data_IF_822942461543
#
_entry.id   IF_822942461543
#
_cell.length_a   1.000
_cell.length_b   1.000
_cell.length_c   1.000
_cell.angle_alpha   90.00
_cell.angle_beta   90.00
_cell.angle_gamma   90.00
#
_symmetry.space_group_name_H-M   'P 1'
#
loop_
_entity.id
_entity.type
_entity.pdbx_description
1 polymer ?
#
# COMPACT_ATOMS: atom_id res chain seq x y z
N UNK A 1 2.02 22.33 -3.17
CA UNK A 1 3.07 23.18 -3.28
C UNK A 1 3.98 23.66 -4.43
N UNK A 2 4.03 22.81 -4.93
CA UNK A 2 5.15 23.32 -6.54
C UNK A 2 4.08 23.70 -7.36
N UNK A 3 2.68 23.20 -7.78
CA UNK A 3 2.17 24.04 -8.77
C UNK A 3 1.73 25.63 -8.24
N UNK A 4 2.02 25.67 -6.36
CA UNK A 4 1.92 27.44 -6.47
C UNK A 4 2.92 27.99 -6.61
N UNK A 5 4.25 27.47 -6.56
CA UNK A 5 5.52 28.12 -6.84
C UNK A 5 6.00 28.25 -5.55
N UNK A 6 5.88 27.56 -4.57
CA UNK A 6 6.29 27.42 -3.19
C UNK A 6 7.26 26.48 -2.89
N UNK A 7 7.70 25.67 -4.15
CA UNK A 7 9.14 25.50 -4.36
C UNK A 7 9.26 25.52 -5.69
N UNK A 8 10.60 25.13 -6.11
CA UNK A 8 11.61 25.48 -7.25
C UNK A 8 11.74 24.88 -8.33
N UNK A 9 9.64 24.53 -8.67
CA UNK A 9 9.77 23.61 -9.61
C UNK A 9 10.34 24.95 -11.04
N UNK A 10 10.91 24.24 -12.11
CA UNK A 10 11.91 25.10 -13.00
C UNK A 10 13.27 25.46 -13.29
N UNK A 11 13.74 24.98 -11.38
CA UNK A 11 15.10 25.02 -11.18
C UNK A 11 15.45 23.61 -11.61
N UNK A 12 16.36 23.52 -12.06
CA UNK A 12 17.20 22.42 -13.11
C UNK A 12 17.41 21.50 -11.99
N UNK A 13 17.81 21.72 -11.48
CA UNK A 13 18.86 21.12 -9.54
C UNK A 13 17.21 20.37 -9.08
N UNK A 14 16.31 21.27 -8.81
CA UNK A 14 15.32 20.90 -7.61
C UNK A 14 14.13 20.06 -8.64
N UNK A 15 13.82 20.06 -9.90
CA UNK A 15 13.41 19.29 -11.47
C UNK A 15 14.14 17.41 -10.97
N UNK A 16 15.24 17.61 -11.32
CA UNK A 16 15.96 16.52 -11.48
C UNK A 16 16.09 15.47 -10.05
N UNK A 17 16.35 16.24 -8.68
CA UNK A 17 16.76 15.43 -7.47
C UNK A 17 15.54 15.83 -6.26
N UNK A 18 14.25 16.85 -6.47
CA UNK A 18 13.78 16.68 -5.34
C UNK A 18 12.02 17.02 -5.82
N UNK A 19 11.42 17.35 -7.23
CA UNK A 19 10.23 17.67 -7.88
C UNK A 19 9.73 16.40 -7.54
N UNK A 20 8.62 15.83 -6.63
CA UNK A 20 7.70 15.13 -6.71
C UNK A 20 6.89 14.51 -8.19
N UNK A 21 6.28 15.33 -8.74
CA UNK A 21 5.98 15.50 -10.09
C UNK A 21 6.78 14.58 -11.11
N UNK A 22 8.04 15.32 -11.18
CA UNK A 22 9.26 14.45 -11.75
C UNK A 22 9.43 12.82 -11.74
N UNK A 23 9.89 12.97 -9.83
CA UNK A 23 9.83 11.56 -9.59
C UNK A 23 8.72 10.55 -10.04
N UNK A 24 7.50 10.65 -10.24
CA UNK A 24 6.08 9.84 -10.52
C UNK A 24 6.45 9.35 -12.05
N UNK A 25 6.60 10.68 -12.70
CA UNK A 25 6.70 10.16 -14.37
C UNK A 25 8.14 9.32 -14.65
N UNK A 26 9.50 9.66 -13.70
CA UNK A 26 10.44 8.95 -13.74
C UNK A 26 10.16 7.45 -13.29
N UNK A 27 9.71 6.98 -12.64
CA UNK A 27 9.04 5.76 -12.35
C UNK A 27 8.17 4.83 -13.20
N UNK A 28 6.99 5.51 -13.16
CA UNK A 28 6.07 5.18 -14.02
C UNK A 28 6.88 4.98 -15.75
N UNK A 29 8.05 5.28 -15.95
CA UNK A 29 8.83 4.96 -17.58
C UNK A 29 9.63 3.86 -17.40
N UNK A 30 9.70 3.52 -16.06
CA UNK A 30 10.22 2.14 -15.92
C UNK A 30 9.56 0.85 -15.53
N UNK A 31 9.87 -0.17 -15.39
CA UNK A 31 9.49 -1.75 -15.61
C UNK A 31 9.36 -2.02 -14.04
N UNK A 32 8.08 -2.73 -13.98
CA UNK A 32 7.53 -3.23 -12.44
C UNK A 32 9.36 -4.07 -12.17
N UNK A 33 9.90 -4.82 -12.66
CA UNK A 33 10.94 -5.69 -12.14
C UNK A 33 11.96 -4.78 -11.77
N UNK A 34 12.28 -3.33 -12.93
CA UNK A 34 12.98 -2.68 -12.11
C UNK A 34 12.36 -1.82 -10.77
N UNK A 35 11.23 -1.24 -10.50
CA UNK A 35 11.11 -0.75 -9.50
C UNK A 35 10.95 -1.61 -8.41
N UNK A 36 10.41 -2.56 -8.45
CA UNK A 36 10.92 -3.64 -7.53
C UNK A 36 12.16 -4.15 -6.57
N UNK A 37 13.10 -4.29 -7.39
CA UNK A 37 14.79 -4.07 -7.35
C UNK A 37 14.89 -2.88 -6.36
N UNK A 38 14.90 -1.60 -6.98
CA UNK A 38 15.28 -0.28 -6.69
C UNK A 38 14.59 0.11 -5.29
N UNK A 39 15.59 1.15 -4.99
CA UNK A 39 14.80 1.56 -3.29
C UNK A 39 14.90 3.04 -3.64
N UNK A 40 15.11 4.03 -4.45
CA UNK A 40 16.22 5.39 -4.21
C UNK A 40 14.58 6.85 -4.22
N UNK A 41 13.44 6.12 -4.71
CA UNK A 41 12.49 6.84 -4.90
C UNK A 41 11.66 7.20 -3.25
N UNK A 42 11.52 6.49 -1.98
CA UNK A 42 11.34 6.74 -0.62
C UNK A 42 12.35 7.59 -0.28
N UNK A 43 13.23 7.56 -0.50
CA UNK A 43 14.92 8.65 0.21
C UNK A 43 14.55 10.12 -0.07
N UNK A 44 14.44 10.31 -1.52
CA UNK A 44 14.01 10.95 -2.34
C UNK A 44 12.43 11.69 -1.61
N UNK A 45 11.22 11.10 -1.22
CA UNK A 45 10.59 11.86 -1.08
C UNK A 45 10.73 12.49 1.09
N UNK A 46 11.44 11.92 1.57
CA UNK A 46 12.23 11.77 2.44
C UNK A 46 12.99 13.41 2.27
N UNK A 47 13.97 13.73 1.64
CA UNK A 47 14.55 14.18 1.35
C UNK A 47 13.95 16.06 0.59
N UNK A 48 12.17 15.79 0.08
CA UNK A 48 11.58 16.87 0.09
C UNK A 48 10.97 17.20 1.12
N UNK A 49 10.53 16.08 2.16
CA UNK A 49 10.26 16.54 3.65
C UNK A 49 10.82 17.46 4.15
N UNK A 50 12.30 16.83 4.36
CA UNK A 50 13.05 18.09 5.50
C UNK A 50 13.69 19.27 4.47
N UNK A 51 13.44 19.07 2.95
CA UNK A 51 14.07 20.63 2.30
C UNK A 51 12.72 21.68 2.74
N UNK A 52 11.30 20.97 2.78
CA UNK A 52 10.18 21.79 3.10
C UNK A 52 10.18 22.36 4.81
N UNK A 53 10.78 21.51 5.55
CA UNK A 53 10.64 21.97 6.88
C UNK A 53 12.18 22.35 7.26
N UNK A 54 13.08 21.75 6.73
CA UNK A 54 14.30 22.73 7.37
C UNK A 54 14.90 23.56 6.28
N UNK A 55 13.94 23.67 4.98
CA UNK A 55 15.04 24.40 3.98
C UNK A 55 16.00 23.98 3.38
N UNK A 56 16.60 24.70 2.30
CA UNK A 56 17.63 24.27 1.52
C UNK A 56 18.36 25.08 1.46
N UNK A 57 19.66 25.37 2.02
CA UNK A 57 21.13 26.28 2.30
C UNK A 57 22.25 25.72 1.42
N UNK A 58 21.98 25.99 -0.28
CA UNK A 58 23.37 25.29 -0.91
C UNK A 58 23.45 27.01 -2.30
N UNK A 59 25.10 27.18 -2.13
CA UNK A 59 25.09 28.35 -3.11
C UNK A 59 24.24 28.09 -4.59
N UNK A 60 24.13 27.19 -5.13
CA UNK A 60 23.15 27.24 -6.37
C UNK A 60 21.77 26.08 -6.16
N UNK A 61 21.82 26.35 -4.82
CA UNK A 61 19.38 25.54 -5.17
C UNK A 61 19.73 26.37 -3.41
N UNK A 62 18.73 27.05 -3.02
CA UNK A 62 17.79 28.04 -1.86
C UNK A 62 16.81 27.82 -1.84
N UNK A 63 16.08 27.33 -0.83
CA UNK A 63 15.04 27.04 -0.25
C UNK A 63 14.23 27.33 0.96
N UNK A 64 13.66 28.38 1.40
CA UNK A 64 13.35 28.99 2.58
C UNK A 64 12.64 27.94 3.21
N UNK A 65 12.96 27.78 5.07
CA UNK A 65 12.19 26.48 5.86
C UNK A 65 10.75 27.04 5.52
N UNK A 66 9.93 26.40 5.85
CA UNK A 66 8.76 26.63 5.93
C UNK A 66 8.19 26.05 7.08
N UNK A 67 8.86 24.99 7.56
CA UNK A 67 8.33 24.86 8.79
C UNK A 67 7.63 23.60 9.10
N UNK A 68 6.62 23.77 10.28
CA UNK A 68 5.30 22.94 10.34
C UNK A 68 5.69 21.54 10.84
N UNK A 69 4.78 21.59 12.11
CA UNK A 69 4.98 20.30 12.57
C UNK A 69 4.27 18.80 11.83
N UNK A 70 4.23 18.98 10.56
CA UNK A 70 3.32 17.69 9.45
C UNK A 70 4.71 17.36 8.75
N UNK A 71 5.76 18.05 8.63
CA UNK A 71 7.02 17.84 8.10
C UNK A 71 8.22 17.77 8.83
N UNK A 72 8.07 17.98 10.56
CA UNK A 72 8.89 17.44 11.19
C UNK A 72 9.91 15.78 11.46
N UNK A 73 10.46 15.84 10.92
CA UNK A 73 11.42 14.67 10.90
C UNK A 73 11.69 14.10 12.71
N UNK A 74 11.71 14.93 13.77
CA UNK A 74 11.82 14.46 14.24
C UNK A 74 10.66 13.70 15.20
N UNK A 75 9.30 14.47 14.39
CA UNK A 75 7.85 13.99 14.75
C UNK A 75 7.58 12.63 14.68
N UNK A 76 8.63 12.30 13.07
CA UNK A 76 8.05 11.19 12.60
C UNK A 76 9.62 10.17 12.33
N UNK A 77 10.36 10.00 13.67
CA UNK A 77 11.53 9.25 12.91
C UNK A 77 11.55 8.41 12.59
N UNK A 78 10.80 7.29 12.68
CA UNK A 78 10.34 6.06 11.74
C UNK A 78 10.53 5.71 10.30
N UNK A 79 9.93 6.98 10.11
CA UNK A 79 9.87 7.23 8.34
C UNK A 79 11.06 7.03 8.02
N UNK A 80 12.27 7.88 8.27
CA UNK A 80 13.46 7.54 8.06
C UNK A 80 14.64 6.45 8.87
N UNK A 81 14.09 5.71 9.64
CA UNK A 81 14.50 4.24 10.44
C UNK A 81 15.68 4.80 11.46
N UNK A 82 15.03 5.91 11.93
CA UNK A 82 15.65 6.60 13.38
C UNK A 82 14.59 6.02 14.82
N UNK A 83 15.00 6.41 16.03
CA UNK A 83 14.54 5.73 16.70
C UNK A 83 14.44 7.00 17.55
N UNK A 84 12.92 6.80 17.82
CA UNK A 84 12.48 7.77 19.22
C UNK A 84 13.38 8.74 19.73
N UNK A 85 13.12 9.88 19.89
CA UNK A 85 13.84 10.87 20.42
C UNK A 85 15.12 11.38 19.76
N UNK A 86 15.63 11.15 18.82
CA UNK A 86 16.88 11.55 18.09
C UNK A 86 16.22 12.24 17.19
N UNK A 87 17.47 13.54 16.69
CA UNK A 87 17.26 14.36 16.45
C UNK A 87 17.85 14.44 14.49
N UNK A 88 17.02 14.42 13.72
CA UNK A 88 17.28 14.78 12.49
C UNK A 88 18.98 15.54 12.14
N UNK A 89 18.93 16.03 12.97
CA UNK A 89 20.36 17.24 12.55
C UNK A 89 21.76 16.22 12.94
N UNK A 90 21.21 15.40 14.07
CA UNK A 90 22.46 14.88 14.60
C UNK A 90 22.81 13.80 14.22
N UNK A 91 21.48 12.55 14.08
CA UNK A 91 21.48 11.46 13.90
C UNK A 91 21.17 11.09 12.28
N UNK A 92 21.73 9.94 11.73
CA UNK A 92 22.50 9.24 10.23
C UNK A 92 20.85 8.59 10.22
N UNK A 93 20.33 8.98 8.98
CA UNK A 93 18.93 8.33 8.72
C UNK A 93 19.25 7.12 8.06
N UNK A 94 18.84 5.93 8.24
CA UNK A 94 18.64 4.66 7.51
C UNK A 94 17.05 4.57 7.29
N UNK A 95 16.75 5.05 5.86
CA UNK A 95 15.69 5.01 5.34
C UNK A 95 15.62 3.41 5.16
N UNK A 96 13.70 3.26 5.43
CA UNK A 96 13.11 1.98 5.70
C UNK A 96 13.44 1.59 3.55
N UNK A 97 13.75 0.30 3.79
CA UNK A 97 13.80 -0.49 2.67
C UNK A 97 12.81 -0.65 1.02
N UNK A 98 12.01 0.22 1.20
CA UNK A 98 10.70 0.76 0.75
C UNK A 98 10.98 0.55 -0.87
N UNK A 99 10.73 -0.45 -1.50
CA UNK A 99 10.92 -0.61 -3.48
C UNK A 99 10.00 0.69 -3.84
N UNK A 100 10.70 1.40 -5.19
CA UNK A 100 10.48 2.38 -6.05
C UNK A 100 9.06 1.82 -6.34
N UNK A 101 8.53 0.90 -6.49
CA UNK A 101 6.82 0.72 -7.14
C UNK A 101 6.04 0.60 -5.97
N UNK A 102 6.51 0.53 -4.69
CA UNK A 102 5.14 1.01 -3.81
C UNK A 102 5.34 2.03 -3.79
N UNK A 103 6.28 3.26 -3.63
CA UNK A 103 6.49 4.22 -3.99
C UNK A 103 5.75 5.02 -5.13
N UNK A 104 5.39 4.64 -5.96
CA UNK A 104 5.13 4.87 -7.39
C UNK A 104 3.69 4.97 -6.95
N UNK A 105 2.98 3.56 -6.85
CA UNK A 105 1.40 2.99 -6.55
C UNK A 105 0.83 4.30 -5.26
N UNK A 106 1.60 4.51 -3.96
CA UNK A 106 1.37 5.38 -2.86
C UNK A 106 1.29 6.74 -3.75
N UNK A 107 2.19 7.22 -4.76
CA UNK A 107 1.99 8.49 -5.47
C UNK A 107 0.70 8.75 -6.26
N UNK A 108 0.57 7.15 -7.13
CA UNK A 108 -0.59 7.19 -8.00
C UNK A 108 -1.94 7.51 -6.66
N UNK A 109 -1.99 6.42 -6.01
CA UNK A 109 -3.06 6.24 -5.34
C UNK A 109 -3.81 7.65 -4.93
N UNK A 110 -2.44 8.26 -4.38
CA UNK A 110 -3.36 9.90 -3.75
C UNK A 110 -3.39 10.91 -4.66
N UNK A 111 -2.55 10.69 -6.40
CA UNK A 111 -2.20 12.08 -7.10
C UNK A 111 -3.50 12.30 -8.23
N UNK A 112 -3.85 10.50 -8.40
CA UNK A 112 -4.95 10.39 -9.36
C UNK A 112 -5.98 9.81 -9.00
N UNK A 113 -7.04 10.37 -9.43
CA UNK A 113 -8.36 10.03 -9.65
C UNK A 113 -9.27 9.32 -10.81
N UNK A 114 -9.96 8.36 -11.67
CA UNK A 114 -10.55 8.56 -12.55
C UNK A 114 -9.51 8.56 -13.73
N UNK A 115 -8.36 9.01 -13.60
CA UNK A 115 -7.30 8.80 -14.39
C UNK A 115 -6.64 10.42 -14.49
N UNK A 116 -7.39 11.42 -13.89
CA UNK A 116 -6.83 12.63 -13.73
C UNK A 116 -6.06 12.90 -12.74
N UNK A 117 -5.72 14.16 -12.94
CA UNK A 117 -4.36 14.19 -11.37
C UNK A 117 -5.65 15.59 -10.73
N UNK A 118 -5.62 14.69 -9.49
CA UNK A 118 -6.81 15.43 -8.21
C UNK A 118 -6.44 16.65 -7.84
N UNK A 119 -6.29 17.48 -7.81
CA UNK A 119 -6.60 19.03 -7.40
C UNK A 119 -7.08 18.84 -5.90
N UNK A 120 -6.18 18.69 -4.84
CA UNK A 120 -6.80 18.57 -3.41
C UNK A 120 -7.02 20.05 -3.14
N UNK A 121 -7.19 21.27 -3.72
CA UNK A 121 -7.43 22.34 -3.77
C UNK A 121 -9.12 22.71 -3.90
N UNK A 122 -9.69 21.60 -4.74
CA UNK A 122 -10.71 21.43 -5.39
C UNK A 122 -11.69 20.63 -3.98
N UNK A 123 -10.86 19.79 -2.96
CA UNK A 123 -11.61 18.93 -1.95
C UNK A 123 -12.23 19.93 -0.88
N UNK A 124 -13.69 19.80 -0.69
CA UNK A 124 -13.98 20.38 0.56
C UNK A 124 -13.82 19.80 1.80
N UNK A 125 -14.27 20.54 2.86
CA UNK A 125 -13.39 19.57 4.62
C UNK A 125 -14.75 18.32 4.06
N UNK A 126 -15.63 18.30 4.06
CA UNK A 126 -16.10 16.74 4.15
C UNK A 126 -15.46 15.90 3.27
N UNK A 127 -15.15 16.21 2.00
CA UNK A 127 -14.31 15.29 1.69
C UNK A 127 -12.96 14.77 2.38
N UNK A 128 -11.99 15.87 2.72
CA UNK A 128 -11.16 15.70 3.10
C UNK A 128 -11.52 14.61 4.67
N UNK A 129 -12.35 15.06 5.07
CA UNK A 129 -13.26 14.38 6.47
C UNK A 129 -13.26 12.80 6.09
N UNK A 130 -13.96 12.86 4.73
CA UNK A 130 -14.33 10.90 4.12
C UNK A 130 -12.85 10.67 4.09
N UNK A 131 -12.24 11.23 3.50
CA UNK A 131 -10.55 10.54 3.23
C UNK A 131 -10.17 9.96 4.94
N UNK A 132 -9.87 11.02 5.68
CA UNK A 132 -9.56 10.54 7.06
C UNK A 132 -9.70 9.86 7.56
N UNK A 133 -11.18 9.70 7.41
CA UNK A 133 -12.32 8.61 8.34
C UNK A 133 -12.26 7.74 7.58
N UNK A 134 -11.67 7.08 6.15
CA UNK A 134 -11.23 6.16 5.46
C UNK A 134 -9.81 5.17 6.32
N UNK A 135 -8.96 6.43 6.57
CA UNK A 135 -7.73 5.98 6.53
C UNK A 135 -7.97 5.68 7.98
N UNK A 136 -8.90 6.05 9.31
CA UNK A 136 -8.77 5.65 10.37
C UNK A 136 -9.34 4.55 10.77
N UNK A 137 -10.17 3.81 9.79
CA UNK A 137 -10.99 2.49 10.09
C UNK A 137 -10.30 1.44 9.66
N UNK A 138 -8.87 1.58 9.16
CA UNK A 138 -7.71 0.90 8.68
C UNK A 138 -6.75 0.55 9.63
N UNK A 139 -6.80 -0.56 10.56
CA UNK A 139 -5.81 -0.78 11.19
C UNK A 139 -4.57 -2.13 10.60
N UNK A 140 -3.35 -1.52 10.78
CA UNK A 140 -1.95 -3.02 9.98
C UNK A 140 -2.23 -3.67 11.29
N UNK A 141 -1.73 -5.24 10.56
CA UNK A 141 -2.01 -5.75 11.38
C UNK A 141 -0.04 -7.06 11.16
N UNK A 142 0.31 -6.79 11.84
CA UNK A 142 1.62 -7.40 11.59
C UNK A 142 1.13 -9.44 11.33
N UNK A 143 1.48 -10.03 10.81
CA UNK A 143 1.04 -11.40 10.49
C UNK A 143 2.09 -12.49 10.20
N UNK A 144 2.27 -13.25 10.54
CA UNK A 144 3.41 -14.34 10.61
C UNK A 144 3.32 -15.58 9.23
N UNK A 145 2.23 -15.66 8.74
CA UNK A 145 2.12 -16.28 7.67
C UNK A 145 1.33 -15.15 6.74
N UNK A 146 0.73 -16.41 5.64
CA UNK A 146 0.24 -15.40 4.61
C UNK A 146 -1.23 -15.54 4.82
N UNK A 147 -1.64 -14.49 4.89
CA UNK A 147 -3.56 -14.71 5.37
C UNK A 147 -4.60 -14.01 4.56
N UNK A 148 -5.61 -15.08 4.17
CA UNK A 148 -6.60 -14.37 3.49
C UNK A 148 -7.64 -13.91 3.94
N UNK A 149 -8.17 -12.80 3.56
CA UNK A 149 -9.45 -12.43 3.97
C UNK A 149 -10.52 -13.11 3.20
N UNK A 150 -11.71 -13.52 3.97
CA UNK A 150 -12.71 -14.47 3.34
C UNK A 150 -14.10 -13.45 3.43
N UNK A 151 -14.82 -13.19 2.69
CA UNK A 151 -16.37 -13.08 2.26
C UNK A 151 -17.02 -13.67 3.29
N UNK A 152 -17.36 -13.13 4.30
CA UNK A 152 -18.20 -13.15 5.57
C UNK A 152 -19.38 -12.81 5.31
N UNK A 153 -20.04 -13.79 6.35
CA UNK A 153 -21.48 -13.48 6.58
C UNK A 153 -22.22 -12.36 7.20
N UNK A 154 -23.08 -11.54 7.41
CA UNK A 154 -23.28 -10.41 7.85
C UNK A 154 -22.63 -10.54 9.69
N UNK A 155 -22.43 -11.52 10.26
CA UNK A 155 -22.58 -11.44 11.39
C UNK A 155 -21.09 -12.19 12.15
N UNK A 156 -20.45 -11.78 10.70
CA UNK A 156 -19.07 -12.24 11.26
C UNK A 156 -18.48 -10.66 10.50
N UNK A 157 -17.80 -10.16 11.25
CA UNK A 157 -16.57 -8.72 10.56
C UNK A 157 -14.90 -9.50 10.55
N UNK A 158 -14.49 -9.20 9.31
CA UNK A 158 -13.47 -9.15 8.87
C UNK A 158 -13.06 -10.86 9.54
N UNK A 159 -13.05 -11.94 8.82
CA UNK A 159 -12.62 -12.94 8.68
C UNK A 159 -11.57 -13.46 8.16
N UNK A 160 -10.74 -14.02 8.62
CA UNK A 160 -9.46 -13.98 8.12
C UNK A 160 -8.91 -15.76 8.49
N UNK A 161 -8.42 -15.94 7.73
CA UNK A 161 -7.59 -17.48 8.03
C UNK A 161 -6.08 -17.19 7.25
N UNK A 162 -5.32 -18.84 7.90
CA UNK A 162 -4.11 -18.22 7.65
C UNK A 162 -3.96 -19.53 6.29
N UNK A 163 -3.04 -19.63 5.62
CA UNK A 163 -2.92 -20.26 4.74
C UNK A 163 -2.66 -21.78 5.09
N UNK A 164 -1.47 -21.88 6.12
CA UNK A 164 -1.22 -22.79 6.80
C UNK A 164 -2.50 -24.22 8.10
N UNK A 165 -3.30 -23.08 8.28
CA UNK A 165 -4.29 -23.24 8.51
C UNK A 165 -5.62 -24.23 7.85
N UNK A 166 -5.45 -23.65 6.54
CA UNK A 166 -6.24 -24.40 5.37
C UNK A 166 -5.91 -25.15 5.02
N UNK A 167 -4.74 -25.45 4.90
CA UNK A 167 -3.54 -26.64 4.40
C UNK A 167 -3.73 -27.97 5.43
N UNK A 168 -3.53 -27.59 6.52
CA UNK A 168 -3.96 -28.11 8.04
C UNK A 168 -4.90 -28.79 7.86
N UNK A 169 -6.30 -28.45 7.72
CA UNK A 169 -7.45 -28.82 7.81
C UNK A 169 -7.60 -29.46 6.51
N UNK A 170 -6.98 -29.11 5.34
CA UNK A 170 -6.96 -30.18 4.08
C UNK A 170 -6.30 -31.34 4.25
N UNK A 171 -5.32 -31.50 4.95
CA UNK A 171 -4.64 -32.97 5.23
C UNK A 171 -5.61 -33.70 6.24
N UNK A 172 -6.19 -33.20 7.30
CA UNK A 172 -7.49 -34.06 8.01
C UNK A 172 -8.75 -34.26 6.90
N UNK A 173 -8.86 -33.86 5.62
CA UNK A 173 -10.04 -34.34 4.99
C UNK A 173 -10.60 -33.21 4.47
N UNK A 174 -11.85 -33.13 3.52
CA UNK A 174 -12.28 -32.40 3.22
C UNK A 174 -13.61 -31.36 4.03
N UNK A 175 -14.16 -32.53 4.38
CA UNK A 175 -14.92 -32.03 5.85
C UNK A 175 -14.33 -31.26 6.96
N UNK A 176 -13.19 -31.22 6.76
CA UNK A 176 -12.79 -30.53 8.15
C UNK A 176 -12.19 -29.04 8.07
N UNK A 177 -11.86 -28.77 5.99
CA UNK A 177 -11.65 -27.53 5.44
C UNK A 177 -13.35 -26.97 5.68
N UNK A 178 -14.82 -27.55 4.95
CA UNK A 178 -15.77 -27.52 5.10
C UNK A 178 -16.22 -26.67 6.62
N UNK A 179 -16.03 -27.37 8.02
CA UNK A 179 -16.40 -27.11 8.72
C UNK A 179 -15.43 -25.56 9.49
N UNK A 180 -14.29 -25.76 9.15
CA UNK A 180 -13.50 -24.55 9.53
C UNK A 180 -13.67 -23.60 8.64
N UNK A 181 -14.13 -23.85 7.64
CA UNK A 181 -14.87 -22.54 6.93
C UNK A 181 -16.09 -22.04 7.80
N UNK A 182 -17.53 -22.90 7.81
CA UNK A 182 -18.26 -22.67 8.13
C UNK A 182 -18.44 -21.60 9.77
N UNK A 183 -17.19 -22.33 10.24
CA UNK A 183 -17.04 -21.60 11.66
C UNK A 183 -16.30 -20.35 11.63
N UNK A 184 -15.22 -20.50 10.72
CA UNK A 184 -15.22 -18.58 10.44
C UNK A 184 -15.96 -18.03 9.33
N UNK A 185 -16.48 -18.22 8.56
CA UNK A 185 -17.52 -17.01 7.96
C UNK A 185 -18.80 -17.02 8.38
N UNK A 186 -19.43 -17.79 9.13
CA UNK A 186 -20.78 -17.76 10.01
C UNK A 186 -21.69 -17.80 9.09
N UNK A 187 -21.82 -18.39 7.49
CA UNK A 187 -22.18 -18.95 6.77
C UNK A 187 -22.60 -20.55 6.40
N UNK A 188 -23.28 -20.75 5.68
CA UNK A 188 -24.27 -22.18 5.88
C UNK A 188 -23.35 -23.16 5.14
N UNK A 189 -23.07 -24.25 5.50
CA UNK A 189 -21.96 -25.29 4.55
C UNK A 189 -22.64 -25.86 3.41
N UNK A 190 -23.84 -25.96 2.75
CA UNK A 190 -24.26 -26.06 1.50
C UNK A 190 -23.51 -24.95 0.48
N UNK A 191 -23.56 -23.14 1.23
CA UNK A 191 -23.52 -21.70 0.36
C UNK A 191 -21.99 -22.22 0.47
N UNK A 192 -21.10 -22.70 1.44
CA UNK A 192 -19.80 -23.02 1.26
C UNK A 192 -19.37 -24.10 0.38
N UNK A 193 -20.10 -25.46 0.34
CA UNK A 193 -19.72 -26.20 -0.39
C UNK A 193 -19.61 -26.42 -1.38
N UNK A 194 -21.06 -24.91 -2.30
CA UNK A 194 -21.24 -24.87 -3.84
C UNK A 194 -20.18 -24.10 -4.06
N UNK A 195 -19.41 -22.87 -3.70
CA UNK A 195 -18.57 -22.19 -4.07
C UNK A 195 -17.28 -22.80 -3.79
N UNK A 196 -16.51 -23.71 -3.26
CA UNK A 196 -15.63 -24.68 -3.14
C UNK A 196 -15.74 -25.51 -4.46
N UNK A 197 -17.17 -26.02 -4.84
CA UNK A 197 -17.06 -27.01 -6.26
C UNK A 197 -17.07 -25.78 -7.28
N UNK A 198 -17.43 -25.05 -7.16
CA UNK A 198 -17.14 -23.95 -8.72
C UNK A 198 -16.22 -23.97 -9.25
N UNK A 199 -16.46 -23.81 -10.42
CA UNK A 199 -15.07 -23.94 -11.60
C UNK A 199 -14.71 -22.22 -11.27
N UNK A 200 -13.44 -21.83 -11.03
CA UNK A 200 -12.93 -20.81 -11.38
C UNK A 200 -12.61 -20.61 -12.71
N UNK A 201 -13.09 -19.21 -12.60
CA UNK A 201 -12.87 -18.33 -13.88
C UNK A 201 -11.67 -17.83 -14.70
N UNK A 202 -11.22 -17.72 -15.76
CA UNK A 202 -9.71 -17.18 -16.28
C UNK A 202 -9.51 -15.84 -15.25
N UNK A 203 -10.35 -15.42 -15.54
CA UNK A 203 -10.27 -13.65 -14.97
C UNK A 203 -9.82 -13.35 -13.69
N UNK A 204 -10.50 -14.13 -12.85
CA UNK A 204 -10.38 -14.53 -10.92
C UNK A 204 -8.98 -15.24 -10.67
N UNK A 205 -8.95 -16.34 -11.54
CA UNK A 205 -7.33 -17.00 -11.67
C UNK A 205 -6.13 -15.93 -11.70
N UNK A 206 -6.25 -14.72 -12.78
CA UNK A 206 -5.32 -13.72 -13.13
C UNK A 206 -5.32 -12.63 -12.15
N UNK A 207 -6.47 -12.39 -11.96
CA UNK A 207 -6.61 -11.31 -10.64
C UNK A 207 -5.68 -12.06 -9.50
N UNK A 208 -5.89 -13.47 -8.99
CA UNK A 208 -5.46 -13.86 -7.97
C UNK A 208 -3.74 -13.85 -7.74
N UNK A 209 -2.98 -14.35 -9.30
CA UNK A 209 -1.92 -14.12 -9.56
C UNK A 209 -1.45 -12.85 -9.44
N UNK A 210 -2.11 -11.82 -9.99
CA UNK A 210 -1.63 -10.25 -9.77
C UNK A 210 -1.64 -10.55 -7.91
N UNK A 211 -2.93 -10.58 -7.12
CA UNK A 211 -2.41 -10.70 -5.80
C UNK A 211 -1.31 -11.26 -5.20
N UNK A 212 -0.87 -12.42 -5.86
CA UNK A 212 -0.09 -12.72 -5.43
C UNK A 212 1.23 -12.50 -5.80
N UNK A 213 1.66 -11.38 -6.31
CA UNK A 213 2.65 -11.12 -6.93
C UNK A 213 3.13 -11.66 -7.76
N UNK A 214 2.48 -12.62 -8.85
CA UNK A 214 3.61 -13.15 -10.09
C UNK A 214 3.58 -14.62 -9.43
N UNK A 215 3.36 -15.27 -8.33
CA UNK A 215 3.95 -16.13 -7.66
C UNK A 215 2.44 -17.50 -8.08
N UNK A 216 3.07 -17.91 -9.45
CA UNK A 216 2.33 -19.37 -9.69
C UNK A 216 2.34 -20.10 -8.82
N UNK A 217 3.14 -20.76 -7.75
CA UNK A 217 2.82 -21.82 -6.78
C UNK A 217 1.96 -21.11 -5.60
N UNK A 218 2.24 -19.67 -5.34
CA UNK A 218 1.53 -19.30 -3.80
C UNK A 218 -0.31 -19.65 -5.07
N UNK A 219 -0.29 -18.99 -5.82
CA UNK A 219 -1.44 -18.69 -6.83
C UNK A 219 -2.02 -20.47 -6.63
N UNK A 220 -1.48 -21.01 -7.00
CA UNK A 220 -2.11 -22.57 -6.67
C UNK A 220 -2.81 -23.15 -5.73
N UNK A 221 -1.51 -22.54 -4.78
CA UNK A 221 -2.12 -23.40 -3.32
C UNK A 221 -3.55 -22.08 -2.31
N UNK A 222 -3.87 -20.83 -3.24
CA UNK A 222 -5.19 -20.35 -2.79
C UNK A 222 -6.17 -20.57 -3.65
N UNK A 223 -5.66 -21.24 -5.24
CA UNK A 223 -6.58 -21.16 -6.02
C UNK A 223 -8.02 -21.81 -5.69
N UNK A 224 -8.05 -23.06 -5.25
CA UNK A 224 -9.07 -23.14 -4.57
C UNK A 224 -10.28 -22.51 -3.69
N UNK A 225 -10.25 -21.64 -3.32
CA UNK A 225 -10.83 -20.98 -2.20
C UNK A 225 -11.19 -19.57 -2.91
N UNK A 226 -10.19 -19.21 -3.70
CA UNK A 226 -10.51 -17.49 -4.25
C UNK A 226 -12.07 -17.21 -4.71
N UNK A 227 -12.79 -18.20 -4.60
CA UNK A 227 -14.45 -17.35 -4.43
C UNK A 227 -14.87 -17.09 -3.42
N UNK A 228 -13.90 -17.73 -2.44
CA UNK A 228 -14.85 -17.45 -0.88
C UNK A 228 -13.50 -15.99 -0.08
N UNK A 229 -12.59 -15.68 -1.03
CA UNK A 229 -12.09 -14.15 -0.73
C UNK A 229 -12.51 -13.31 -1.24
N UNK A 230 -12.57 -12.57 -0.06
CA UNK A 230 -13.16 -11.03 -0.57
C UNK A 230 -11.82 -10.08 -1.55
N UNK A 231 -13.16 -9.53 -2.37
CA UNK A 231 -11.89 -8.71 -3.09
C UNK A 231 -11.91 -7.09 -2.52
N UNK A 232 -11.13 -5.98 -3.31
CA UNK A 232 -11.08 -4.89 -3.29
C UNK A 232 -12.31 -4.63 -4.19
N UNK A 233 -12.33 -3.19 -4.53
CA UNK A 233 -13.20 -2.56 -5.84
C UNK A 233 -12.75 -2.50 -6.92
N UNK A 234 -12.19 -3.00 -6.79
CA UNK A 234 -11.28 -3.44 -8.80
C UNK A 234 -11.11 -5.01 -8.99
N UNK A 235 -12.01 -5.83 -7.74
CA UNK A 235 -11.94 -7.47 -8.22
C UNK A 235 -10.59 -8.07 -7.58
N UNK A 236 -9.31 -7.75 -7.26
CA UNK A 236 -8.34 -8.81 -6.40
C UNK A 236 -8.76 -8.84 -5.37
N UNK A 237 -8.13 -10.21 -5.24
CA UNK A 237 -8.00 -10.64 -3.84
C UNK A 237 -7.36 -10.26 -2.62
N UNK A 238 -8.07 -10.55 -1.53
CA UNK A 238 -7.13 -9.64 -0.43
C UNK A 238 -6.11 -10.81 0.29
N UNK A 239 -5.43 -10.21 -0.22
CA UNK A 239 -3.97 -12.08 0.31
C UNK A 239 -3.08 -11.19 0.65
#
# INVERSE_FOLDING_TARGET
>A
AEERGLLLLGEPRYDSFYAVSTLRLQLRAESDEILERRRAAWSRLLAVFRAVFGGIDHPTLRLPAMGGSLFDPDRFPFLEGRLKGTSWRRHRAEPLPIDDRTVLLLLEAIQIFEGRTLSYRALDVEQIGHVYEGLLERTVTRVEDITLELESGAHAKNARITLGELESACLNGKANVTKLLVDRLKRSQSAIDKELAAEVQPQQSAHLLSACRGNVKLRDRIEPYVRLLRTDPWGYPLV
#
